data_IF_333927169394
#
_entry.id   IF_333927169394
#
_cell.length_a   1.000
_cell.length_b   1.000
_cell.length_c   1.000
_cell.angle_alpha   90.00
_cell.angle_beta   90.00
_cell.angle_gamma   90.00
#
_symmetry.space_group_name_H-M   'P 1'
#
loop_
_entity.id
_entity.type
_entity.pdbx_description
1 polymer ?
#
# COMPACT_ATOMS: atom_id res chain seq x y z
N UNK A 1 7.29 -11.90 -9.33
CA UNK A 1 7.03 -10.75 -8.23
C UNK A 1 8.29 -10.05 -7.88
N UNK A 2 8.47 -8.98 -8.13
CA UNK A 2 9.90 -8.45 -7.23
C UNK A 2 9.94 -7.37 -6.63
N UNK A 3 10.52 -7.17 -5.26
CA UNK A 3 9.95 -6.47 -4.35
C UNK A 3 11.54 -5.11 -4.97
N UNK A 4 10.31 -3.90 -5.10
CA UNK A 4 11.35 -2.22 -5.30
C UNK A 4 11.69 -1.79 -3.51
N UNK A 5 10.81 -1.93 -2.82
CA UNK A 5 11.31 -0.91 -1.79
C UNK A 5 10.23 -1.96 -0.64
N UNK A 6 10.80 -1.77 0.77
CA UNK A 6 10.22 -2.30 1.53
C UNK A 6 10.79 -2.12 3.26
N UNK A 7 10.09 -2.05 4.16
CA UNK A 7 10.65 -2.02 5.42
C UNK A 7 11.12 -3.41 6.51
N UNK A 8 10.79 -4.69 5.65
CA UNK A 8 11.37 -5.68 6.20
C UNK A 8 12.31 -6.05 5.80
N UNK A 9 13.08 -6.99 6.77
CA UNK A 9 14.12 -7.84 6.34
C UNK A 9 13.61 -8.95 4.93
N UNK A 10 13.93 -9.07 4.23
CA UNK A 10 13.60 -10.01 2.60
C UNK A 10 13.50 -11.37 2.95
N UNK A 11 15.34 -11.55 3.98
CA UNK A 11 15.33 -12.63 4.64
C UNK A 11 14.19 -13.46 5.10
N UNK A 12 13.21 -12.71 5.73
CA UNK A 12 12.11 -13.22 6.55
C UNK A 12 10.95 -13.83 5.59
N UNK A 13 10.85 -14.86 5.03
CA UNK A 13 9.89 -15.53 4.60
C UNK A 13 8.65 -15.52 4.67
N UNK A 14 8.20 -15.21 6.30
CA UNK A 14 7.40 -15.30 6.64
C UNK A 14 6.58 -13.68 6.23
N UNK A 15 7.30 -12.60 7.09
CA UNK A 15 7.53 -11.27 6.71
C UNK A 15 6.72 -11.18 4.80
N UNK A 16 7.78 -11.59 3.95
CA UNK A 16 7.06 -11.73 2.56
C UNK A 16 6.12 -12.14 2.06
N UNK A 17 6.11 -13.36 2.85
CA UNK A 17 4.88 -13.92 2.43
C UNK A 17 3.29 -13.22 2.51
N UNK A 18 3.50 -12.81 3.76
CA UNK A 18 2.22 -11.65 4.25
C UNK A 18 2.02 -10.67 3.70
N UNK A 19 2.95 -10.12 3.18
CA UNK A 19 3.09 -8.56 2.42
C UNK A 19 2.03 -9.36 0.78
N UNK A 20 2.91 -10.52 0.44
CA UNK A 20 2.74 -10.37 -0.97
C UNK A 20 1.80 -11.62 -1.83
N UNK A 21 1.22 -12.01 -0.25
CA UNK A 21 0.53 -13.32 -0.76
C UNK A 21 -0.59 -13.66 -0.10
N UNK A 22 -0.59 -13.11 0.90
CA UNK A 22 -1.89 -13.39 2.57
C UNK A 22 -3.04 -12.97 1.66
N UNK A 23 -3.79 -12.71 1.88
CA UNK A 23 -5.16 -11.89 1.74
C UNK A 23 -4.88 -10.30 2.07
N UNK A 24 -5.58 -9.30 1.36
CA UNK A 24 -5.32 -8.49 1.95
C UNK A 24 -6.67 -7.41 1.52
N UNK A 25 -7.32 -6.53 2.47
CA UNK A 25 -8.24 -5.73 1.93
C UNK A 25 -7.84 -4.67 1.24
N UNK A 26 -8.45 -4.21 0.74
CA UNK A 26 -8.68 -3.07 -0.36
C UNK A 26 -8.60 -1.91 -0.04
N UNK A 27 -7.22 -0.55 0.06
CA UNK A 27 -7.60 0.34 0.46
C UNK A 27 -8.56 1.31 0.49
N UNK A 28 -9.57 1.21 -1.00
CA UNK A 28 -10.61 1.67 -1.11
C UNK A 28 -11.89 0.98 -0.08
N UNK A 29 -11.50 0.32 0.28
CA UNK A 29 -12.45 -0.50 1.30
C UNK A 29 -12.42 -0.37 3.14
N UNK A 30 -11.31 0.35 2.88
CA UNK A 30 -10.79 0.72 4.02
C UNK A 30 -11.53 2.15 4.78
N UNK A 31 -12.03 2.28 5.68
CA UNK A 31 -12.42 3.24 6.14
C UNK A 31 -12.01 5.03 6.44
N UNK A 32 -12.19 5.84 5.39
CA UNK A 32 -11.74 7.12 5.55
C UNK A 32 -11.26 7.86 7.13
N UNK A 33 -10.53 8.63 6.91
CA UNK A 33 -10.15 9.11 8.69
C UNK A 33 -9.60 8.10 9.64
N UNK A 34 -9.90 7.21 8.89
CA UNK A 34 -9.01 6.11 10.12
C UNK A 34 -7.29 6.35 10.48
N UNK A 35 -6.50 6.51 11.60
CA UNK A 35 -5.22 6.50 11.70
C UNK A 35 -4.87 4.70 11.52
N UNK A 36 -4.09 4.56 10.76
CA UNK A 36 -3.06 3.20 10.62
C UNK A 36 -1.54 3.43 10.75
N UNK A 37 -1.59 2.36 11.83
CA UNK A 37 0.41 2.68 12.40
C UNK A 37 0.75 2.02 11.36
N UNK A 38 1.93 1.77 10.70
CA UNK A 38 2.33 1.05 9.98
C UNK A 38 3.45 0.40 10.05
N UNK A 39 3.07 -0.53 10.41
CA UNK A 39 3.87 -2.22 10.82
C UNK A 39 5.28 -2.36 9.86
N UNK A 40 4.38 -2.82 9.06
CA UNK A 40 4.98 -3.08 7.92
C UNK A 40 4.99 -3.30 6.74
N UNK A 41 5.64 -3.07 5.49
CA UNK A 41 5.11 -2.53 4.18
C UNK A 41 6.40 -2.74 2.86
N UNK A 42 5.94 -3.08 2.01
CA UNK A 42 6.09 -3.71 0.59
C UNK A 42 5.75 -2.83 -0.49
N UNK A 43 6.53 -2.07 -1.47
CA UNK A 43 6.30 -2.28 -2.59
C UNK A 43 6.90 -2.89 -3.48
N UNK A 44 6.01 -4.18 -5.01
CA UNK A 44 6.42 -4.90 -5.55
C UNK A 44 5.79 -4.75 -6.89
N UNK A 45 6.41 -4.95 -7.86
CA UNK A 45 5.66 -5.41 -9.10
C UNK A 45 5.48 -7.06 -8.91
N UNK A 46 4.48 -7.27 -9.60
CA UNK A 46 3.41 -8.49 -10.09
C UNK A 46 3.13 -8.65 -11.35
N UNK A 47 3.06 -9.93 -12.16
CA UNK A 47 2.78 -9.97 -13.82
C UNK A 47 0.79 -10.08 -13.42
N UNK A 48 0.53 -9.92 -14.43
CA UNK A 48 -0.51 -9.79 -14.20
C UNK A 48 -1.44 -10.32 -15.65
N UNK A 49 -2.25 -11.54 -16.07
CA UNK A 49 -2.42 -11.58 -17.21
C UNK A 49 -3.86 -11.38 -17.48
N UNK A 50 -3.77 -10.17 -18.65
CA UNK A 50 -4.50 -9.43 -19.52
C UNK A 50 -5.45 -10.24 -20.07
N UNK A 51 -6.66 -10.06 -20.01
CA UNK A 51 -8.02 -10.44 -20.92
C UNK A 51 -7.58 -11.02 -22.21
N UNK A 52 -6.69 -10.60 -22.75
CA UNK A 52 -5.80 -10.97 -24.16
C UNK A 52 -4.82 -12.34 -23.79
N UNK A 53 -4.69 -12.38 -22.72
CA UNK A 53 -3.06 -13.35 -22.57
C UNK A 53 -2.03 -12.46 -22.63
N UNK A 54 -1.97 -11.05 -22.93
CA UNK A 54 -0.94 -10.17 -22.42
C UNK A 54 -0.52 -9.99 -21.04
N UNK A 55 1.01 -9.95 -20.46
CA UNK A 55 1.50 -10.07 -19.35
C UNK A 55 1.78 -8.68 -19.36
N UNK A 56 1.40 -7.96 -17.96
CA UNK A 56 1.70 -6.90 -17.66
C UNK A 56 1.97 -6.32 -16.31
N UNK A 57 3.07 -5.98 -16.20
CA UNK A 57 3.59 -5.78 -14.85
C UNK A 57 2.67 -4.31 -14.32
N UNK A 58 2.49 -4.93 -12.89
CA UNK A 58 2.00 -3.98 -11.85
C UNK A 58 2.38 -3.85 -10.68
N UNK A 59 2.50 -2.49 -10.25
CA UNK A 59 2.76 -2.05 -9.03
C UNK A 59 2.18 -2.26 -7.83
N UNK A 60 2.37 -2.91 -6.83
CA UNK A 60 1.57 -3.08 -5.81
C UNK A 60 2.21 -2.54 -4.57
N UNK A 61 1.37 -1.68 -3.71
CA UNK A 61 1.91 -1.70 -2.33
C UNK A 61 1.24 -2.42 -1.40
N UNK A 62 1.57 -3.09 -0.23
CA UNK A 62 0.98 -3.89 0.92
C UNK A 62 1.32 -3.10 1.84
N UNK A 63 0.46 -2.99 3.02
CA UNK A 63 0.57 -2.39 4.29
C UNK A 63 0.08 -3.25 5.16
N UNK A 64 0.79 -3.80 6.59
CA UNK A 64 0.74 -4.16 7.45
C UNK A 64 0.49 -3.28 8.54
N UNK A 65 -0.96 -3.15 9.37
CA UNK A 65 -1.72 -2.27 10.34
C UNK A 65 -2.01 -2.68 11.56
N UNK A 66 -2.08 -2.82 12.96
CA UNK A 66 -1.93 -3.57 13.81
C UNK A 66 -2.82 -4.83 13.19
N UNK A 67 -2.06 -5.62 12.83
CA UNK A 67 -2.69 -7.17 12.53
C UNK A 67 -3.28 -7.03 11.11
N UNK A 68 -4.09 -5.83 10.55
CA UNK A 68 -4.38 -6.06 9.29
C UNK A 68 -3.67 -5.87 8.06
N UNK A 69 -4.02 -6.56 7.04
CA UNK A 69 -3.36 -6.38 5.67
C UNK A 69 -3.82 -5.42 4.80
N UNK A 70 -3.83 -4.03 4.33
CA UNK A 70 -4.35 -3.40 3.25
C UNK A 70 -3.47 -3.40 2.12
N UNK A 71 -3.45 -3.37 0.87
CA UNK A 71 -3.23 -3.23 -0.71
C UNK A 71 -3.35 -2.14 -1.29
N UNK A 72 -3.18 -1.96 -2.16
CA UNK A 72 -3.52 -0.85 -3.29
C UNK A 72 -2.72 -0.68 -4.59
N UNK A 73 -2.59 0.03 -5.56
CA UNK A 73 -2.55 -0.28 -6.77
C UNK A 73 -2.43 1.03 -7.52
N UNK A 74 -3.17 1.92 -6.67
CA UNK A 74 -2.99 3.72 -6.84
C UNK A 74 -1.99 4.32 -7.30
N UNK A 75 -1.32 4.45 -8.34
CA UNK A 75 0.04 4.85 -8.12
C UNK A 75 -0.37 6.33 -7.20
N UNK A 76 -1.32 6.93 -7.58
CA UNK A 76 -1.27 7.94 -6.56
C UNK A 76 -0.97 7.72 -5.25
N UNK A 77 -1.47 6.69 -4.67
CA UNK A 77 -1.93 6.22 -3.06
C UNK A 77 -0.09 5.99 -3.04
N UNK A 78 -0.08 5.38 -4.20
CA UNK A 78 1.65 4.54 -3.47
C UNK A 78 2.90 5.99 -3.45
N UNK A 79 2.66 6.72 -4.35
CA UNK A 79 3.34 8.46 -4.28
C UNK A 79 3.36 8.90 -3.27
N UNK A 80 2.29 9.23 -2.86
CA UNK A 80 1.81 9.88 -1.27
C UNK A 80 2.39 8.86 0.38
N UNK A 81 2.23 7.55 -0.06
CA UNK A 81 2.98 6.92 0.70
C UNK A 81 4.67 7.22 0.83
N UNK A 82 4.57 7.08 -0.27
CA UNK A 82 6.47 7.05 -0.73
C UNK A 82 7.14 8.47 0.24
N UNK A 83 6.27 9.55 0.27
CA UNK A 83 6.46 10.50 0.72
C UNK A 83 6.46 10.66 1.80
N UNK A 84 5.69 10.28 2.49
CA UNK A 84 5.62 9.91 4.03
C UNK A 84 6.69 8.60 4.17
N UNK A 85 7.28 7.77 3.91
CA UNK A 85 8.20 6.89 4.33
C UNK A 85 9.52 7.91 3.91
N UNK A 86 9.62 8.58 3.23
CA UNK A 86 10.80 9.35 2.98
C UNK A 86 10.85 10.44 3.88
N UNK A 87 9.84 10.57 4.23
CA UNK A 87 10.05 12.29 5.65
C UNK A 87 10.06 11.37 6.64
N UNK A 88 9.78 10.61 7.21
CA UNK A 88 9.71 9.84 8.14
C UNK A 88 10.92 8.85 9.05
N UNK A 89 12.01 8.80 7.77
CA UNK A 89 13.57 8.09 7.28
C UNK A 89 13.74 6.57 8.85
N UNK A 90 12.38 6.24 9.24
CA UNK A 90 12.70 5.13 9.20
C UNK A 90 11.86 4.67 10.71
N UNK A 91 11.40 6.39 11.48
CA UNK A 91 10.62 6.46 12.38
C UNK A 91 9.49 6.13 12.09
N UNK A 92 9.35 5.50 13.65
CA UNK A 92 7.22 5.30 13.38
C UNK A 92 6.75 6.07 13.24
N UNK A 93 5.61 5.40 12.39
CA UNK A 93 4.73 6.35 12.07
C UNK A 93 3.23 5.94 11.81
N UNK A 94 2.39 6.63 11.32
CA UNK A 94 0.76 6.46 11.31
C UNK A 94 0.47 6.88 9.77
N UNK A 95 -0.53 6.37 9.16
CA UNK A 95 -1.01 6.92 7.90
C UNK A 95 -2.62 7.61 8.12
N UNK A 96 -3.24 8.23 7.79
CA UNK A 96 -5.03 8.12 7.34
C UNK A 96 -5.07 7.90 6.03
N UNK A 97 -6.15 7.32 6.05
CA UNK A 97 -6.66 7.33 4.77
C UNK A 97 -7.66 8.18 4.41
N UNK A 98 -6.71 9.00 3.01
CA UNK A 98 -7.73 10.26 2.85
C UNK A 98 -8.97 9.56 1.15
N UNK A 99 -9.30 10.49 0.76
CA UNK A 99 -10.15 10.65 -0.29
C UNK A 99 -11.29 11.03 -0.72
N UNK A 100 -11.69 11.26 -2.13
CA UNK A 100 -12.44 11.95 -2.20
C UNK A 100 -13.61 11.59 -3.41
N UNK A 101 -14.14 12.60 -4.50
CA UNK A 101 -15.29 12.34 -5.53
C UNK A 101 -14.87 12.99 -6.41
N UNK A 102 -13.60 12.65 -7.53
CA UNK A 102 -13.74 13.80 -8.30
C UNK A 102 -14.84 14.55 -9.19
N UNK A 103 -14.71 15.91 -9.80
CA UNK A 103 -15.83 16.77 -10.19
C UNK A 103 -16.49 15.73 -11.14
N UNK A 104 -15.99 14.80 -12.16
CA UNK A 104 -16.31 13.71 -12.67
C UNK A 104 -17.44 12.24 -11.94
N UNK A 105 -17.33 12.71 -10.45
CA UNK A 105 -18.56 11.53 -10.10
C UNK A 105 -17.44 10.12 -9.85
N UNK A 106 -15.72 10.04 -10.35
CA UNK A 106 -15.30 9.19 -10.13
C UNK A 106 -14.36 9.64 -8.51
N UNK A 107 -14.54 7.98 -7.60
CA UNK A 107 -14.35 8.14 -6.50
C UNK A 107 -12.46 7.45 -6.33
N UNK A 108 -12.05 8.14 -5.80
CA UNK A 108 -10.33 8.43 -5.58
C UNK A 108 -9.96 8.21 -3.96
N UNK A 109 -8.88 7.35 -4.06
CA UNK A 109 -8.14 7.33 -2.54
C UNK A 109 -6.69 7.79 -2.16
N UNK A 110 -6.70 8.09 -1.26
CA UNK A 110 -5.00 8.48 -0.86
C UNK A 110 -4.95 8.41 0.39
N UNK A 111 -3.51 8.80 1.00
CA UNK A 111 -3.10 8.68 2.53
C UNK A 111 -2.36 9.58 2.88
N UNK A 112 -2.41 10.46 3.92
CA UNK A 112 -1.37 11.33 4.04
C UNK A 112 -0.68 11.24 5.96
N UNK A 113 0.23 11.53 6.39
CA UNK A 113 0.67 11.09 7.53
C UNK A 113 0.12 11.94 8.53
N UNK A 114 -0.47 10.56 9.71
CA UNK A 114 -1.03 11.18 10.61
C UNK A 114 0.02 11.88 11.87
N UNK A 115 -0.46 13.41 12.15
CA UNK A 115 0.64 14.46 12.68
C UNK A 115 -0.15 14.22 14.32
N UNK A 116 -0.96 14.10 14.53
CA UNK A 116 -2.02 13.90 16.13
C UNK A 116 -1.35 12.86 16.86
#
# INVERSE_FOLDING_TARGET
MNIIRTNIDVSDKKAVYKLTKAESQRVQDVEKGLSLPVDKWAVYTETKKGKNGEETEQTVLAIVSGGMKISTISNTFIDSFMEVVDIMDGDPFSIIITGGTSKGGRQFVNCELDCD
#
